data_IF_872608834953
#
_entry.id   IF_872608834953
#
_cell.length_a   1.000
_cell.length_b   1.000
_cell.length_c   1.000
_cell.angle_alpha   90.00
_cell.angle_beta   90.00
_cell.angle_gamma   90.00
#
_symmetry.space_group_name_H-M   'P 1'
#
loop_
_entity.id
_entity.type
_entity.pdbx_description
1 polymer ?
#
# COMPACT_ATOMS: atom_id res chain seq x y z
N UNK A 1 49.28 -31.74 -1.63
CA UNK A 1 47.74 -31.86 -1.66
C UNK A 1 47.00 -31.58 -0.72
N UNK A 2 46.49 -30.38 -0.33
CA UNK A 2 45.34 -29.63 -0.32
C UNK A 2 44.11 -30.30 0.77
N UNK A 3 43.69 -29.55 1.57
CA UNK A 3 43.06 -28.38 1.82
C UNK A 3 42.41 -28.26 3.09
N UNK A 4 42.16 -27.97 4.10
CA UNK A 4 42.14 -25.60 3.68
C UNK A 4 40.49 -26.17 3.86
N UNK A 5 39.31 -25.44 5.17
CA UNK A 5 38.38 -25.56 4.96
C UNK A 5 37.90 -25.47 6.68
N UNK A 6 38.41 -23.97 6.90
CA UNK A 6 37.97 -23.27 8.40
C UNK A 6 36.85 -22.39 8.13
N UNK A 7 35.43 -23.03 8.60
CA UNK A 7 34.59 -22.20 8.17
C UNK A 7 34.39 -20.90 8.89
N UNK A 8 35.01 -19.41 8.05
CA UNK A 8 34.13 -18.13 8.62
C UNK A 8 32.72 -17.85 7.79
N UNK A 9 31.84 -17.13 8.92
CA UNK A 9 30.65 -16.53 8.78
C UNK A 9 29.97 -16.06 10.17
N UNK A 10 30.44 -14.74 10.38
CA UNK A 10 30.43 -13.95 9.69
C UNK A 10 29.01 -13.03 10.36
N UNK A 11 29.59 -12.31 11.60
CA UNK A 11 28.47 -11.87 12.44
C UNK A 11 28.45 -10.50 11.52
N UNK A 12 27.90 -9.82 11.17
CA UNK A 12 27.38 -8.67 11.03
C UNK A 12 27.06 -7.65 12.17
N UNK A 13 28.39 -7.39 12.75
CA UNK A 13 28.28 -6.16 13.61
C UNK A 13 28.01 -4.82 12.68
N UNK A 14 26.87 -4.27 13.03
CA UNK A 14 26.46 -2.86 12.77
C UNK A 14 27.25 -2.04 13.35
N UNK A 15 28.64 -2.25 12.92
CA UNK A 15 29.68 -1.08 13.94
C UNK A 15 29.38 0.55 13.08
N UNK A 16 29.21 1.77 13.85
CA UNK A 16 28.64 2.80 13.09
C UNK A 16 30.27 3.06 12.70
N UNK A 17 30.02 4.05 11.81
CA UNK A 17 31.57 4.41 10.98
C UNK A 17 32.01 5.23 12.18
N UNK A 18 33.55 5.17 12.30
CA UNK A 18 34.06 6.74 13.22
C UNK A 18 33.81 7.68 12.49
N UNK A 19 32.94 8.68 14.33
CA UNK A 19 32.42 10.08 13.86
C UNK A 19 30.93 9.92 13.76
N UNK A 20 30.32 8.81 13.11
CA UNK A 20 28.62 9.27 13.32
C UNK A 20 28.02 8.62 14.82
N UNK A 21 27.46 9.79 15.20
CA UNK A 21 26.28 9.44 15.83
C UNK A 21 25.38 7.96 15.69
N UNK A 22 25.14 7.41 16.88
CA UNK A 22 24.16 6.22 16.43
C UNK A 22 23.42 6.69 16.63
N UNK A 23 22.59 7.82 17.46
CA UNK A 23 21.26 8.29 17.68
C UNK A 23 21.01 9.05 16.52
N UNK A 24 20.21 9.66 15.97
CA UNK A 24 19.57 10.80 15.20
C UNK A 24 18.53 11.65 15.89
N UNK A 25 18.63 12.69 15.67
CA UNK A 25 17.48 13.64 15.28
C UNK A 25 16.44 13.04 14.16
N UNK A 26 15.52 12.05 14.61
CA UNK A 26 14.27 11.34 13.20
C UNK A 26 13.30 12.33 12.83
N UNK A 27 12.47 12.78 13.59
CA UNK A 27 11.66 14.19 13.69
C UNK A 27 11.19 15.01 14.35
N UNK A 28 10.93 16.09 14.52
CA UNK A 28 10.41 17.13 14.99
C UNK A 28 9.26 18.21 14.69
N UNK A 29 8.79 18.67 15.51
CA UNK A 29 7.64 19.57 14.92
C UNK A 29 7.68 20.92 15.88
N UNK A 30 8.32 22.15 15.42
CA UNK A 30 8.03 23.59 15.96
C UNK A 30 7.09 24.29 15.99
N UNK A 31 5.95 23.76 15.50
CA UNK A 31 4.78 24.62 15.87
C UNK A 31 3.60 23.90 16.09
N UNK A 32 3.63 22.86 17.49
CA UNK A 32 2.25 21.79 17.69
C UNK A 32 1.42 22.80 18.13
N UNK A 33 0.26 22.72 17.51
CA UNK A 33 -1.21 23.00 17.97
C UNK A 33 -1.97 21.89 18.18
N UNK A 34 -1.99 20.57 17.43
CA UNK A 34 -2.82 19.73 17.86
C UNK A 34 -2.43 17.99 17.46
N UNK A 35 -1.59 18.50 17.54
CA UNK A 35 -1.15 16.83 16.64
C UNK A 35 -0.10 15.70 17.97
N UNK A 36 0.24 16.17 18.75
CA UNK A 36 0.49 15.68 19.94
C UNK A 36 0.41 16.78 20.67
N UNK A 37 -0.73 16.46 21.72
CA UNK A 37 -1.25 16.53 23.04
C UNK A 37 -1.05 15.94 24.39
N UNK A 38 -0.79 16.49 25.21
CA UNK A 38 0.02 15.52 26.56
C UNK A 38 -1.08 16.31 27.51
N UNK A 39 -0.78 16.07 29.00
CA UNK A 39 -1.38 16.25 30.09
C UNK A 39 -2.16 17.72 29.91
N UNK A 40 -3.31 17.86 30.35
CA UNK A 40 -4.02 18.96 30.73
C UNK A 40 -4.08 20.10 29.32
N UNK A 41 -4.19 19.37 28.30
CA UNK A 41 -4.43 19.73 27.11
C UNK A 41 -2.88 20.97 25.74
N UNK A 42 -1.78 20.39 27.05
CA UNK A 42 -0.97 21.06 26.33
C UNK A 42 -0.15 20.39 24.97
N UNK A 43 0.48 20.96 24.02
CA UNK A 43 0.99 20.74 23.14
C UNK A 43 2.35 21.21 22.72
N UNK A 44 3.00 21.17 23.82
CA UNK A 44 4.76 21.72 23.36
C UNK A 44 5.13 21.28 22.18
N UNK A 45 5.91 21.86 21.36
CA UNK A 45 7.07 21.69 20.73
C UNK A 45 7.86 20.85 21.06
N UNK A 46 7.83 19.28 19.99
CA UNK A 46 8.83 18.36 20.29
C UNK A 46 9.63 17.73 19.31
N UNK A 47 10.70 17.30 19.97
CA UNK A 47 12.18 16.78 19.00
C UNK A 47 11.96 15.18 19.17
N UNK A 48 11.58 14.31 18.38
CA UNK A 48 11.75 12.19 18.48
C UNK A 48 13.33 12.60 18.22
N UNK A 49 13.93 12.09 19.37
CA UNK A 49 15.13 10.98 19.36
C UNK A 49 15.00 9.30 18.51
N UNK A 50 15.68 8.42 17.65
CA UNK A 50 15.57 7.20 17.10
C UNK A 50 16.82 6.33 17.57
N UNK A 51 16.76 5.16 17.98
CA UNK A 51 18.01 4.45 18.07
C UNK A 51 17.84 3.31 16.96
N UNK A 52 18.77 3.35 16.10
CA UNK A 52 18.37 2.99 15.07
C UNK A 52 19.34 1.45 15.89
N UNK A 53 20.07 0.94 17.07
CA UNK A 53 20.94 0.38 17.25
C UNK A 53 20.06 -1.04 17.86
N UNK A 54 20.84 -2.03 18.23
CA UNK A 54 20.17 -3.56 18.95
C UNK A 54 20.02 -3.11 20.51
N UNK A 55 20.33 -2.46 20.69
CA UNK A 55 21.21 -1.93 22.63
C UNK A 55 20.62 -0.59 23.07
N UNK A 56 20.20 -0.59 23.87
CA UNK A 56 19.10 0.69 24.69
C UNK A 56 20.51 1.63 24.86
N UNK A 57 20.00 2.80 24.82
CA UNK A 57 21.33 3.99 25.05
C UNK A 57 20.81 4.48 26.57
N UNK A 58 21.36 4.83 26.93
CA UNK A 58 21.30 5.93 28.45
C UNK A 58 21.54 6.82 27.93
N UNK A 59 20.51 7.72 28.20
CA UNK A 59 20.63 9.31 27.39
C UNK A 59 22.00 10.65 28.64
N UNK A 60 21.81 10.01 29.34
CA UNK A 60 22.62 11.23 30.75
C UNK A 60 23.67 11.92 30.63
N UNK A 61 24.02 13.21 30.20
CA UNK A 61 24.56 13.77 29.39
C UNK A 61 24.63 14.02 28.55
N UNK A 62 23.89 13.43 27.39
CA UNK A 62 23.70 14.56 25.94
C UNK A 62 22.57 15.69 26.23
N UNK A 63 22.90 16.49 25.15
CA UNK A 63 22.27 17.71 25.30
C UNK A 63 21.67 18.23 23.89
N UNK A 64 20.67 18.75 24.15
CA UNK A 64 19.96 18.96 22.71
C UNK A 64 19.83 20.70 22.81
N UNK A 65 20.04 21.39 21.45
CA UNK A 65 20.05 22.70 21.82
C UNK A 65 19.43 22.84 20.32
N UNK A 66 18.47 24.43 20.21
CA UNK A 66 18.54 25.43 19.39
C UNK A 66 19.33 26.56 19.12
N UNK A 67 20.41 26.61 19.36
CA UNK A 67 21.50 27.61 18.88
C UNK A 67 22.83 26.57 19.08
N UNK A 68 23.15 26.57 17.14
CA UNK A 68 24.53 25.81 17.15
C UNK A 68 25.44 26.02 17.75
N UNK A 69 25.34 27.59 18.55
CA UNK A 69 26.65 28.26 19.07
C UNK A 69 26.72 27.80 20.99
N UNK A 70 25.48 27.03 21.00
CA UNK A 70 25.57 26.63 22.55
C UNK A 70 25.03 25.22 22.40
N UNK A 71 26.18 24.01 22.17
CA UNK A 71 26.17 22.70 21.92
C UNK A 71 25.03 22.14 22.91
N UNK A 72 25.45 22.67 24.43
CA UNK A 72 24.86 22.16 25.63
C UNK A 72 23.94 22.92 26.45
N UNK A 73 23.03 23.71 25.87
CA UNK A 73 21.59 23.96 26.05
C UNK A 73 20.96 23.80 26.86
N UNK A 74 20.46 22.81 26.18
CA UNK A 74 19.70 21.48 27.59
C UNK A 74 20.02 19.91 27.42
N UNK A 75 20.88 20.25 28.55
CA UNK A 75 21.82 18.80 29.04
C UNK A 75 20.41 17.82 29.35
N UNK A 76 20.23 16.30 29.07
CA UNK A 76 19.21 15.36 29.57
C UNK A 76 20.04 14.63 30.89
N UNK A 77 18.76 14.62 31.67
CA UNK A 77 19.41 14.30 33.40
C UNK A 77 19.36 12.69 33.19
N UNK A 78 19.96 11.69 34.13
CA UNK A 78 20.14 10.54 34.69
C UNK A 78 18.73 10.04 34.23
N UNK A 79 18.74 8.36 33.83
CA UNK A 79 17.69 7.73 33.93
C UNK A 79 16.65 8.43 32.40
N UNK A 80 16.84 9.18 31.31
CA UNK A 80 16.06 9.36 30.42
C UNK A 80 17.09 8.07 29.34
N UNK A 81 16.32 6.91 28.79
CA UNK A 81 16.14 5.59 28.06
C UNK A 81 15.85 5.99 27.01
N UNK A 82 17.10 5.64 25.94
CA UNK A 82 16.18 5.80 24.17
C UNK A 82 16.45 3.95 24.09
N UNK A 83 14.96 3.42 23.71
CA UNK A 83 14.96 1.63 23.84
C UNK A 83 15.76 1.19 22.47
N UNK A 84 16.66 -0.18 22.36
CA UNK A 84 16.71 -0.92 20.97
C UNK A 84 15.70 -0.45 19.68
N UNK A 85 16.20 -0.04 18.36
CA UNK A 85 14.86 0.40 17.88
C UNK A 85 13.70 1.31 18.27
N UNK A 86 13.80 1.49 19.38
CA UNK A 86 12.85 2.55 19.49
C UNK A 86 13.02 3.94 19.70
N UNK A 87 11.88 4.61 19.81
CA UNK A 87 11.89 6.50 19.33
C UNK A 87 11.65 6.98 20.75
N UNK A 88 11.94 8.04 21.11
CA UNK A 88 12.07 9.12 22.43
C UNK A 88 11.63 10.48 21.86
N UNK A 89 10.33 10.64 22.48
CA UNK A 89 9.97 12.43 22.46
C UNK A 89 10.30 13.22 23.33
N UNK A 90 11.15 14.24 23.09
CA UNK A 90 11.11 15.70 23.85
C UNK A 90 10.83 16.44 23.69
N UNK A 91 10.15 16.87 24.23
CA UNK A 91 9.46 17.94 24.42
C UNK A 91 10.46 19.29 24.63
N UNK A 92 10.03 20.17 23.63
CA UNK A 92 11.08 21.77 23.68
C UNK A 92 9.69 22.49 24.06
N UNK A 93 9.81 22.65 25.42
CA UNK A 93 8.70 23.39 26.16
C UNK A 93 9.22 24.48 26.69
N UNK A 94 10.40 24.95 26.71
CA UNK A 94 11.27 26.52 27.58
C UNK A 94 11.02 25.98 28.88
N UNK A 95 11.12 24.67 29.45
CA UNK A 95 11.27 24.74 30.81
C UNK A 95 11.36 22.83 31.49
N UNK A 96 12.57 22.87 31.82
CA UNK A 96 13.03 21.41 31.76
C UNK A 96 12.74 21.15 33.11
N UNK A 97 11.94 21.99 33.77
CA UNK A 97 11.84 21.80 35.30
C UNK A 97 10.69 20.83 35.47
N UNK A 98 9.88 20.65 34.46
CA UNK A 98 8.87 20.12 34.07
C UNK A 98 8.93 18.78 34.61
N UNK A 99 9.80 18.07 33.67
CA UNK A 99 10.52 16.78 33.72
C UNK A 99 11.67 16.50 32.90
N UNK A 100 11.95 14.87 33.07
CA UNK A 100 13.14 14.46 32.44
C UNK A 100 13.24 14.48 31.12
N UNK A 101 11.97 14.45 30.33
CA UNK A 101 12.24 14.96 28.69
C UNK A 101 11.95 16.52 28.55
N UNK A 102 11.60 17.12 29.36
CA UNK A 102 11.45 18.46 28.90
C UNK A 102 12.68 19.35 28.71
N UNK A 103 12.57 20.08 27.58
CA UNK A 103 13.80 20.41 26.88
C UNK A 103 13.51 22.38 27.49
N UNK A 104 14.91 22.90 28.18
CA UNK A 104 14.67 24.49 28.49
C UNK A 104 14.29 25.61 27.69
N UNK A 105 14.13 25.02 26.42
CA UNK A 105 14.08 25.91 24.80
C UNK A 105 12.69 25.56 24.48
N UNK A 106 12.11 26.66 23.34
CA UNK A 106 11.17 26.17 22.34
C UNK A 106 11.65 26.12 20.92
N UNK A 107 11.09 25.58 19.97
CA UNK A 107 11.24 25.58 18.97
C UNK A 107 10.69 27.02 17.96
N UNK A 108 11.33 27.44 16.81
CA UNK A 108 10.40 28.55 16.28
C UNK A 108 10.22 28.03 14.91
N UNK A 109 8.60 28.43 14.70
CA UNK A 109 8.30 28.17 13.70
C UNK A 109 8.29 28.81 12.03
N UNK A 110 9.66 30.20 12.42
CA UNK A 110 10.59 30.96 11.80
C UNK A 110 11.65 30.22 10.88
N UNK A 111 11.82 28.79 11.19
CA UNK A 111 13.13 28.63 11.42
C UNK A 111 13.89 28.60 12.63
N UNK A 112 14.91 27.43 12.19
CA UNK A 112 16.18 27.47 13.10
C UNK A 112 17.00 26.29 13.00
N UNK A 113 17.99 26.01 14.34
CA UNK A 113 18.46 24.47 14.42
C UNK A 113 18.15 23.55 14.81
N UNK A 114 18.41 22.44 15.03
CA UNK A 114 18.07 21.24 16.11
C UNK A 114 19.35 20.68 16.18
N UNK A 115 20.03 20.67 16.89
CA UNK A 115 21.75 20.28 17.55
C UNK A 115 21.34 18.78 18.42
N UNK A 116 21.42 17.90 18.31
CA UNK A 116 22.71 16.77 19.43
C UNK A 116 23.84 16.31 19.67
N UNK A 117 23.87 16.56 20.78
CA UNK A 117 25.21 16.22 20.92
C UNK A 117 25.38 15.21 21.74
N UNK A 118 26.53 14.39 21.85
CA UNK A 118 27.29 12.94 23.08
C UNK A 118 27.99 13.99 23.89
N UNK A 119 28.30 13.09 25.68
CA UNK A 119 28.83 13.64 26.11
C UNK A 119 30.49 14.01 25.96
N UNK A 120 31.06 13.38 24.96
CA UNK A 120 31.89 13.76 24.34
C UNK A 120 32.31 14.75 23.25
N UNK A 121 31.40 15.57 23.21
CA UNK A 121 30.86 16.46 22.11
C UNK A 121 30.62 16.17 20.69
N UNK A 122 30.82 15.29 20.30
CA UNK A 122 30.34 14.82 18.90
C UNK A 122 28.94 14.78 18.40
N UNK A 123 28.52 15.21 17.55
CA UNK A 123 26.99 15.68 17.49
C UNK A 123 26.25 15.87 15.81
N UNK A 124 24.87 16.04 15.71
CA UNK A 124 24.87 16.75 14.66
C UNK A 124 24.11 18.18 14.59
N UNK A 125 23.84 18.52 13.64
CA UNK A 125 22.74 19.97 13.39
C UNK A 125 22.07 19.83 12.43
N UNK A 126 20.40 20.01 12.80
CA UNK A 126 19.54 19.64 11.52
C UNK A 126 19.04 21.23 11.18
N UNK A 127 19.58 21.97 10.33
CA UNK A 127 19.09 23.43 10.26
C UNK A 127 17.34 23.00 9.63
N UNK A 128 16.67 24.38 9.81
CA UNK A 128 15.27 24.31 9.52
C UNK A 128 14.56 25.51 9.16
N UNK A 129 13.94 25.54 7.94
CA UNK A 129 13.25 27.07 7.48
C UNK A 129 11.74 26.99 8.41
N UNK A 130 10.80 27.86 7.21
CA UNK A 130 9.30 28.28 7.84
C UNK A 130 9.01 26.80 7.75
N UNK A 131 7.97 26.54 9.08
CA UNK A 131 7.07 25.57 9.28
C UNK A 131 5.71 25.85 9.08
N UNK A 132 4.44 25.21 8.40
CA UNK A 132 2.98 25.53 8.71
C UNK A 132 2.49 24.66 10.36
N UNK A 133 1.52 24.94 10.82
CA UNK A 133 1.03 24.50 12.29
C UNK A 133 0.81 22.91 12.24
N UNK A 134 1.33 22.06 13.00
CA UNK A 134 1.32 20.85 12.93
C UNK A 134 1.91 20.26 11.94
N UNK A 135 2.69 20.61 11.29
CA UNK A 135 4.00 19.92 10.24
C UNK A 135 5.26 19.42 10.65
N UNK A 136 5.72 18.14 11.05
CA UNK A 136 6.87 17.78 11.33
C UNK A 136 7.62 17.94 10.24
N UNK A 137 9.31 18.19 10.78
CA UNK A 137 9.99 17.64 9.87
C UNK A 137 10.52 16.29 10.04
N UNK A 138 10.17 15.08 9.07
CA UNK A 138 10.76 13.86 9.63
C UNK A 138 11.86 13.34 8.28
N UNK A 139 12.72 12.80 9.04
CA UNK A 139 13.53 11.77 7.84
C UNK A 139 13.10 10.35 7.77
N UNK A 140 12.84 10.42 6.50
CA UNK A 140 12.27 9.16 5.72
C UNK A 140 13.56 8.28 4.49
N UNK A 141 14.07 6.98 5.26
CA UNK A 141 13.85 6.41 6.03
C UNK A 141 14.48 7.21 7.50
N UNK A 142 13.87 6.45 8.33
CA UNK A 142 14.69 6.68 9.98
C UNK A 142 16.01 7.13 9.97
N UNK A 143 16.62 8.12 10.66
CA UNK A 143 18.07 8.32 10.98
C UNK A 143 18.51 8.70 9.03
N UNK A 144 17.62 8.42 8.29
CA UNK A 144 18.27 9.41 6.98
C UNK A 144 19.55 10.25 7.24
N UNK A 145 20.55 10.18 5.93
CA UNK A 145 21.57 11.14 6.56
C UNK A 145 21.68 12.41 5.21
N UNK A 146 21.46 13.24 5.73
CA UNK A 146 21.40 14.59 4.68
C UNK A 146 20.02 15.27 4.12
N UNK A 147 19.76 16.42 3.86
CA UNK A 147 18.61 17.18 3.91
C UNK A 147 17.44 16.74 2.64
N UNK A 148 18.12 15.78 1.74
CA UNK A 148 17.77 14.97 0.35
C UNK A 148 16.42 13.67 0.94
N UNK A 149 16.73 13.44 2.24
CA UNK A 149 15.49 12.69 2.86
C UNK A 149 14.78 13.21 3.58
N UNK A 150 14.74 14.41 4.62
CA UNK A 150 13.62 15.25 4.79
C UNK A 150 12.72 15.47 4.10
N UNK A 151 11.18 15.46 5.08
CA UNK A 151 10.11 15.38 4.52
C UNK A 151 9.03 16.03 5.30
N UNK A 152 8.12 16.94 4.93
CA UNK A 152 7.23 17.88 5.74
C UNK A 152 6.21 16.59 5.75
N UNK A 153 5.95 16.31 7.01
CA UNK A 153 4.86 15.18 7.49
C UNK A 153 3.45 16.07 8.47
N UNK A 154 2.88 16.11 8.00
CA UNK A 154 1.50 16.66 8.75
C UNK A 154 1.08 15.59 9.84
N UNK A 155 0.86 16.13 10.88
CA UNK A 155 0.95 15.55 12.18
C UNK A 155 2.49 14.32 12.95
N UNK A 156 2.90 14.27 11.80
CA UNK A 156 4.61 13.58 11.92
C UNK A 156 3.95 12.56 12.66
N UNK A 157 5.16 10.99 12.93
CA UNK A 157 4.77 9.91 13.47
C UNK A 157 5.20 9.95 14.67
N UNK A 158 4.65 10.35 15.85
CA UNK A 158 5.38 10.52 17.16
C UNK A 158 5.26 9.16 17.94
N UNK A 159 6.29 8.63 18.10
CA UNK A 159 7.01 7.26 19.09
C UNK A 159 6.40 6.00 17.63
N UNK A 160 6.79 6.76 16.50
CA UNK A 160 6.80 5.85 15.50
C UNK A 160 7.81 6.13 14.56
N UNK A 161 7.86 4.72 13.74
CA UNK A 161 8.87 4.78 12.19
C UNK A 161 7.90 6.04 11.06
N UNK A 162 8.89 6.78 10.78
CA UNK A 162 9.06 7.96 9.31
C UNK A 162 8.79 7.09 7.94
N UNK A 163 8.73 5.67 8.33
CA UNK A 163 8.65 4.54 6.99
C UNK A 163 7.26 4.00 6.52
N UNK A 164 6.85 4.74 5.62
CA UNK A 164 4.99 4.05 5.15
C UNK A 164 5.67 2.26 5.24
N UNK A 165 4.09 1.79 5.70
CA UNK A 165 4.61 0.42 5.52
C UNK A 165 4.96 -0.18 4.06
N UNK A 166 5.53 -1.21 3.26
CA UNK A 166 5.85 -1.14 2.43
C UNK A 166 4.13 -1.70 1.73
N UNK A 167 3.68 -1.60 0.47
CA UNK A 167 3.15 -1.79 -0.23
C UNK A 167 2.69 -3.38 0.07
N UNK A 168 1.79 -4.43 0.46
CA UNK A 168 1.82 -5.52 0.12
C UNK A 168 0.12 -5.55 -0.74
N UNK A 169 0.61 -6.90 -1.93
CA UNK A 169 -0.30 -7.53 -2.62
C UNK A 169 -1.66 -8.27 -2.18
N UNK A 170 -2.67 -7.87 -2.01
CA UNK A 170 -3.90 -8.53 -1.67
C UNK A 170 -4.89 -9.12 -2.82
N UNK A 171 -4.70 -10.53 -2.48
CA UNK A 171 -5.85 -10.71 -3.82
C UNK A 171 -7.12 -10.75 -3.42
N UNK A 172 -7.76 -9.71 -3.86
CA UNK A 172 -9.38 -9.65 -3.57
C UNK A 172 -10.54 -10.12 -4.29
N UNK A 173 -9.95 -10.68 -5.89
CA UNK A 173 -11.11 -12.10 -6.22
C UNK A 173 -9.99 -13.09 -6.77
N UNK A 174 -9.96 -14.25 -6.25
CA UNK A 174 -9.36 -15.33 -6.01
C UNK A 174 -9.71 -16.18 -7.68
N UNK A 175 -9.17 -16.20 -8.04
CA UNK A 175 -8.86 -17.35 -9.86
C UNK A 175 -9.95 -18.29 -9.14
N UNK A 176 -10.59 -19.29 -9.76
CA UNK A 176 -11.75 -20.58 -9.46
C UNK A 176 -12.95 -19.50 -8.67
N UNK A 177 -13.10 -19.10 -8.55
CA UNK A 177 -13.82 -18.35 -7.59
C UNK A 177 -15.23 -18.71 -8.40
N UNK A 178 -16.14 -18.79 -7.23
CA UNK A 178 -18.24 -18.54 -7.84
C UNK A 178 -18.50 -17.67 -8.59
N UNK A 179 -18.71 -17.46 -9.76
CA UNK A 179 -19.78 -16.62 -10.54
C UNK A 179 -21.12 -17.00 -10.88
N UNK A 180 -22.05 -15.93 -11.11
CA UNK A 180 -23.10 -15.91 -11.52
C UNK A 180 -23.33 -15.98 -13.19
N UNK A 181 -23.71 -16.80 -13.72
CA UNK A 181 -23.83 -16.84 -15.50
C UNK A 181 -25.17 -16.94 -16.19
N UNK A 182 -25.07 -16.05 -17.14
CA UNK A 182 -26.43 -15.75 -18.17
C UNK A 182 -25.89 -16.27 -19.37
N UNK A 183 -26.38 -17.11 -19.72
CA UNK A 183 -25.75 -17.97 -21.66
C UNK A 183 -27.14 -18.28 -22.12
N UNK A 184 -28.09 -17.70 -21.48
CA UNK A 184 -29.77 -17.82 -22.73
C UNK A 184 -29.50 -17.64 -23.98
N UNK A 185 -28.17 -16.51 -24.58
CA UNK A 185 -28.27 -15.90 -25.44
C UNK A 185 -29.16 -14.25 -25.51
N UNK A 186 -29.67 -14.25 -24.72
CA UNK A 186 -31.01 -13.08 -24.30
C UNK A 186 -29.84 -11.56 -23.53
N UNK A 187 -29.81 -10.17 -24.05
CA UNK A 187 -29.68 -9.27 -23.77
C UNK A 187 -29.93 -9.39 -22.09
N UNK A 188 -28.80 -9.08 -21.45
CA UNK A 188 -29.03 -8.72 -19.86
C UNK A 188 -30.02 -7.52 -19.56
N UNK A 189 -30.56 -7.15 -17.94
CA UNK A 189 -30.85 -6.08 -18.03
C UNK A 189 -29.58 -4.83 -17.92
N UNK A 190 -29.83 -3.58 -18.62
CA UNK A 190 -28.70 -2.66 -18.76
C UNK A 190 -28.16 -2.17 -17.53
N UNK A 191 -28.94 -2.52 -16.36
CA UNK A 191 -27.49 -2.62 -15.60
C UNK A 191 -26.95 -3.66 -14.43
N UNK A 192 -27.31 -5.25 -15.41
CA UNK A 192 -26.48 -6.42 -14.83
C UNK A 192 -24.86 -5.64 -14.09
N UNK A 193 -24.32 -5.11 -14.82
CA UNK A 193 -22.26 -4.86 -14.34
C UNK A 193 -23.02 -3.73 -13.10
N UNK A 194 -23.99 -3.63 -12.15
CA UNK A 194 -24.37 -2.83 -11.25
C UNK A 194 -24.21 -3.19 -10.25
N UNK A 195 -23.79 -2.69 -8.72
CA UNK A 195 -23.79 -3.60 -7.36
C UNK A 195 -25.25 -3.58 -6.94
N UNK A 196 -25.77 -3.39 -7.13
CA UNK A 196 -27.05 -3.11 -6.93
C UNK A 196 -28.10 -3.98 -7.62
N UNK A 197 -27.77 -4.57 -8.63
CA UNK A 197 -28.25 -5.43 -9.73
C UNK A 197 -28.87 -6.83 -9.09
N UNK A 198 -30.17 -7.08 -8.76
CA UNK A 198 -30.25 -8.70 -8.37
C UNK A 198 -30.57 -9.82 -9.54
N UNK A 199 -29.54 -10.79 -9.43
CA UNK A 199 -29.22 -11.59 -10.56
C UNK A 199 -29.33 -13.19 -10.12
N UNK A 200 -31.07 -13.11 -9.06
CA UNK A 200 -31.94 -13.90 -8.75
C UNK A 200 -31.98 -15.12 -9.68
N UNK A 201 -32.43 -14.49 -10.74
CA UNK A 201 -32.47 -15.74 -12.04
C UNK A 201 -31.37 -15.77 -13.05
N UNK A 202 -29.91 -16.00 -12.13
CA UNK A 202 -28.79 -16.20 -13.39
C UNK A 202 -28.09 -17.28 -12.21
N UNK A 203 -27.90 -18.58 -13.39
CA UNK A 203 -27.28 -19.63 -12.81
C UNK A 203 -25.64 -19.65 -12.29
N UNK A 204 -25.43 -20.53 -11.17
CA UNK A 204 -24.05 -19.85 -10.77
C UNK A 204 -23.23 -21.24 -11.31
N UNK A 205 -21.87 -20.82 -10.95
CA UNK A 205 -20.54 -22.13 -11.17
C UNK A 205 -19.46 -21.59 -10.58
N UNK A 206 -18.29 -22.53 -10.31
CA UNK A 206 -17.03 -21.97 -10.19
C UNK A 206 -16.45 -21.64 -11.37
N UNK A 207 -15.47 -20.75 -11.58
CA UNK A 207 -14.23 -20.55 -12.69
C UNK A 207 -13.95 -21.69 -12.71
N UNK A 208 -12.82 -22.12 -13.65
CA UNK A 208 -12.90 -20.87 -14.84
C UNK A 208 -14.53 -22.06 -15.40
N UNK A 209 -15.47 -21.35 -15.95
CA UNK A 209 -16.30 -21.38 -16.78
C UNK A 209 -16.13 -21.20 -18.24
N UNK A 210 -17.33 -22.03 -19.09
CA UNK A 210 -16.89 -22.02 -20.43
C UNK A 210 -17.50 -23.65 -20.93
N UNK A 211 -17.36 -23.45 -22.05
CA UNK A 211 -17.48 -25.00 -23.36
C UNK A 211 -16.83 -26.08 -22.51
N UNK A 212 -17.94 -27.05 -22.79
CA UNK A 212 -17.27 -28.76 -21.91
C UNK A 212 -16.56 -29.59 -22.84
N UNK A 213 -15.80 -28.81 -23.58
CA UNK A 213 -14.75 -29.23 -24.40
C UNK A 213 -13.11 -29.41 -23.99
N UNK A 214 -13.27 -28.04 -23.41
CA UNK A 214 -11.75 -27.63 -22.36
C UNK A 214 -11.88 -28.12 -21.27
N UNK A 215 -10.60 -29.31 -21.04
CA UNK A 215 -10.47 -30.44 -19.67
C UNK A 215 -10.16 -29.03 -18.57
N UNK A 216 -10.25 -28.11 -18.67
CA UNK A 216 -9.24 -27.14 -18.02
C UNK A 216 -10.79 -26.01 -17.28
N UNK A 217 -12.43 -26.40 -18.07
CA UNK A 217 -13.75 -25.90 -18.01
C UNK A 217 -14.09 -26.77 -16.35
N UNK A 218 -14.30 -25.86 -15.35
CA UNK A 218 -15.31 -26.53 -14.11
C UNK A 218 -16.63 -26.38 -14.34
N UNK A 219 -17.13 -25.29 -14.67
CA UNK A 219 -18.41 -25.40 -14.72
C UNK A 219 -18.71 -24.82 -16.34
N UNK A 220 -19.75 -25.69 -17.07
CA UNK A 220 -20.32 -26.00 -18.05
C UNK A 220 -21.19 -24.74 -18.37
N UNK A 221 -21.12 -24.03 -18.84
CA UNK A 221 -22.48 -22.78 -20.09
C UNK A 221 -22.89 -23.35 -21.46
N UNK A 222 -24.26 -23.29 -21.77
CA UNK A 222 -24.66 -23.07 -22.74
C UNK A 222 -24.33 -22.82 -23.58
N UNK A 223 -24.42 -22.97 -25.31
CA UNK A 223 -24.16 -22.34 -26.15
C UNK A 223 -25.38 -21.70 -26.93
N UNK A 224 -26.53 -21.78 -26.69
CA UNK A 224 -27.65 -22.36 -27.25
C UNK A 224 -28.05 -23.57 -27.72
N UNK A 225 -29.26 -23.77 -29.18
CA UNK A 225 -29.78 -25.21 -29.40
C UNK A 225 -28.83 -25.18 -30.70
N UNK A 226 -28.23 -24.69 -31.17
CA UNK A 226 -27.01 -24.74 -32.41
C UNK A 226 -25.82 -24.89 -32.46
N UNK A 227 -25.08 -25.76 -32.85
CA UNK A 227 -23.06 -25.99 -32.44
C UNK A 227 -22.88 -25.25 -33.46
N UNK A 228 -23.28 -24.92 -34.43
CA UNK A 228 -22.74 -24.07 -35.53
C UNK A 228 -23.82 -22.88 -35.55
N UNK A 229 -24.20 -22.56 -34.80
CA UNK A 229 -24.43 -21.26 -34.46
C UNK A 229 -25.29 -21.02 -33.23
N UNK A 230 -23.60 -20.11 -32.38
CA UNK A 230 -23.88 -20.57 -30.62
C UNK A 230 -24.17 -19.14 -30.68
N UNK A 231 -24.58 -18.78 -29.28
CA UNK A 231 -24.62 -17.35 -29.23
C UNK A 231 -23.20 -17.01 -29.09
N UNK A 232 -23.05 -15.62 -29.34
CA UNK A 232 -21.55 -14.95 -29.16
C UNK A 232 -21.64 -14.22 -27.86
N UNK A 233 -22.11 -14.20 -27.36
CA UNK A 233 -21.96 -13.09 -25.49
C UNK A 233 -22.50 -14.26 -25.03
N UNK A 234 -21.95 -14.33 -23.86
CA UNK A 234 -22.10 -15.25 -22.27
C UNK A 234 -21.95 -13.72 -21.14
N UNK A 235 -22.70 -13.91 -20.55
CA UNK A 235 -22.60 -12.83 -19.32
C UNK A 235 -22.01 -13.26 -18.15
N UNK A 236 -21.23 -12.90 -17.10
CA UNK A 236 -20.77 -13.29 -15.67
C UNK A 236 -21.03 -12.14 -14.93
N UNK A 237 -20.74 -12.62 -14.02
CA UNK A 237 -20.18 -11.52 -12.35
C UNK A 237 -20.65 -12.48 -11.29
N UNK A 238 -19.61 -11.32 -10.61
CA UNK A 238 -19.09 -11.97 -9.17
C UNK A 238 -19.29 -11.45 -8.20
N UNK A 239 -19.34 -11.16 -6.69
CA UNK A 239 -19.34 -10.36 -5.92
C UNK A 239 -17.76 -10.56 -4.86
N UNK A 240 -17.23 -9.36 -4.65
CA UNK A 240 -16.17 -9.79 -3.31
C UNK A 240 -16.05 -8.84 -2.79
N UNK A 241 -15.72 -8.63 -1.24
CA UNK A 241 -15.58 -7.86 -0.33
C UNK A 241 -14.40 -6.99 0.00
N UNK A 242 -13.91 -6.09 -0.34
CA UNK A 242 -12.95 -5.26 -0.11
C UNK A 242 -12.76 -4.22 1.65
N UNK A 243 -11.88 -4.19 2.39
CA UNK A 243 -11.67 -3.80 3.53
C UNK A 243 -10.15 -3.11 3.03
N UNK A 244 -10.48 -1.50 3.25
CA UNK A 244 -9.60 -0.69 3.31
C UNK A 244 -9.62 0.11 2.19
N UNK A 245 -11.26 0.95 1.23
CA UNK A 245 -10.67 0.71 0.00
C UNK A 245 -10.15 2.14 -0.35
N UNK A 246 -10.08 2.86 0.70
CA UNK A 246 -9.53 4.44 0.34
C UNK A 246 -8.02 4.11 0.96
N UNK A 247 -7.02 2.94 1.41
CA UNK A 247 -5.82 2.96 1.24
C UNK A 247 -5.30 2.16 0.14
N UNK A 248 -5.97 1.85 -0.75
CA UNK A 248 -5.33 0.87 -1.74
C UNK A 248 -5.00 2.07 -3.12
N UNK A 249 -3.79 1.83 -2.71
CA UNK A 249 -2.30 2.71 -4.03
C UNK A 249 -2.49 2.25 -5.31
N UNK A 250 -2.61 0.59 -5.52
CA UNK A 250 -2.48 0.10 -6.63
C UNK A 250 -3.84 -1.33 -6.93
N UNK A 251 -3.99 -1.37 -8.44
CA UNK A 251 -4.69 -2.43 -8.21
C UNK A 251 -4.58 -2.86 -9.81
N UNK A 252 -5.20 -4.40 -10.00
CA UNK A 252 -5.37 -4.75 -11.01
C UNK A 252 -6.51 -5.80 -11.34
N UNK A 253 -7.08 -5.94 -12.85
CA UNK A 253 -7.52 -7.09 -12.73
C UNK A 253 -6.50 -8.23 -13.44
N UNK A 254 -6.43 -9.27 -13.96
CA UNK A 254 -6.35 -10.39 -14.83
C UNK A 254 -6.84 -11.44 -15.32
N UNK A 255 -7.64 -11.04 -16.61
CA UNK A 255 -8.41 -12.16 -17.22
C UNK A 255 -7.93 -13.23 -18.09
N UNK A 256 -8.17 -14.58 -17.72
CA UNK A 256 -8.61 -15.69 -18.81
C UNK A 256 -9.33 -15.75 -19.63
N UNK A 257 -9.63 -16.06 -20.68
CA UNK A 257 -10.40 -15.55 -21.80
C UNK A 257 -10.74 -16.13 -22.97
N UNK A 258 -11.92 -16.60 -23.69
CA UNK A 258 -11.70 -17.17 -25.20
C UNK A 258 -13.22 -16.97 -25.73
N UNK A 259 -13.54 -16.60 -26.59
CA UNK A 259 -12.83 -15.42 -27.39
C UNK A 259 -12.03 -13.56 -26.94
N UNK A 260 -12.87 -13.02 -27.07
CA UNK A 260 -12.54 -12.04 -26.60
C UNK A 260 -13.42 -11.61 -25.37
N UNK A 261 -13.28 -10.43 -24.20
CA UNK A 261 -13.72 -10.26 -22.82
C UNK A 261 -14.13 -8.62 -22.72
N UNK A 262 -14.77 -8.02 -22.14
CA UNK A 262 -15.15 -6.77 -21.33
C UNK A 262 -15.43 -7.35 -19.94
N UNK A 263 -14.69 -6.33 -19.21
CA UNK A 263 -15.00 -6.48 -17.69
C UNK A 263 -15.40 -5.18 -17.32
N UNK A 264 -16.33 -5.17 -16.31
CA UNK A 264 -16.78 -3.88 -15.22
C UNK A 264 -17.09 -4.09 -13.62
N UNK A 265 -15.73 -3.05 -13.30
CA UNK A 265 -15.97 -2.96 -11.39
C UNK A 265 -16.71 -2.20 -11.36
N UNK A 266 -18.05 -1.93 -10.69
CA UNK A 266 -19.03 -1.51 -9.96
C UNK A 266 -19.79 -0.71 -11.12
N UNK A 267 -19.59 -1.25 -12.22
CA UNK A 267 -20.75 -0.71 -13.30
C UNK A 267 -20.25 -0.06 -14.44
N UNK A 268 -18.40 0.11 -14.53
CA UNK A 268 -17.30 0.96 -14.97
C UNK A 268 -16.67 0.05 -15.66
N UNK A 269 -16.20 0.27 -16.89
CA UNK A 269 -15.49 -0.58 -18.05
C UNK A 269 -14.25 -0.59 -17.14
N UNK A 270 -13.36 -1.75 -17.11
CA UNK A 270 -12.35 -1.65 -16.31
C UNK A 270 -11.30 -2.14 -17.43
N UNK A 271 -11.90 -3.19 -17.90
CA UNK A 271 -10.57 -4.21 -18.64
C UNK A 271 -11.61 -4.53 -20.10
N UNK A 272 -10.55 -3.89 -21.48
CA UNK A 272 -11.09 -4.51 -22.57
C UNK A 272 -10.32 -5.95 -23.30
N UNK A 273 -10.20 -7.22 -23.12
CA UNK A 273 -9.28 -7.68 -24.13
C UNK A 273 -10.07 -8.80 -25.40
N UNK A 274 -9.36 -8.32 -26.72
CA UNK A 274 -10.04 -9.02 -28.01
C UNK A 274 -10.93 -8.21 -28.36
N UNK A 275 -11.41 -7.12 -28.09
CA UNK A 275 -12.54 -6.60 -28.53
C UNK A 275 -12.53 -5.26 -29.44
N UNK A 276 -13.04 -4.92 -30.29
CA UNK A 276 -13.10 -4.34 -31.22
C UNK A 276 -13.25 -2.61 -30.07
N UNK A 277 -12.77 -1.77 -30.62
CA UNK A 277 -13.23 -0.21 -29.65
C UNK A 277 -14.65 0.44 -30.05
N UNK A 278 -14.86 0.98 -29.09
CA UNK A 278 -16.52 1.35 -29.22
C UNK A 278 -17.53 0.63 -28.42
N UNK A 279 -19.04 1.01 -28.83
CA UNK A 279 -20.02 0.31 -27.94
C UNK A 279 -20.05 -1.22 -28.36
N UNK A 280 -20.00 -1.93 -27.63
CA UNK A 280 -20.53 -3.29 -27.65
C UNK A 280 -22.07 -4.26 -27.24
N UNK A 281 -21.83 -4.76 -28.18
CA UNK A 281 -23.48 -5.32 -28.68
C UNK A 281 -23.59 -6.78 -28.31
N UNK A 282 -24.84 -7.44 -27.80
CA UNK A 282 -24.79 -8.90 -28.19
C UNK A 282 -24.16 -10.14 -28.90
N UNK A 283 -23.94 -8.94 -30.46
CA UNK A 283 -23.38 -9.74 -31.17
C UNK A 283 -22.41 -9.31 -31.54
N UNK A 284 -21.65 -8.20 -30.98
CA UNK A 284 -20.26 -8.10 -31.47
C UNK A 284 -19.48 -9.29 -31.37
N UNK A 285 -18.20 -8.89 -32.40
CA UNK A 285 -17.03 -10.35 -32.37
C UNK A 285 -16.06 -9.95 -31.95
N UNK A 286 -15.23 -10.93 -31.05
CA UNK A 286 -13.96 -10.99 -30.68
C UNK A 286 -13.36 -10.48 -32.00
N UNK A 287 -11.85 -9.63 -32.20
CA UNK A 287 -11.10 -9.28 -32.63
C UNK A 287 -10.28 -9.68 -33.49
N UNK A 288 -10.29 -11.34 -32.92
CA UNK A 288 -9.30 -12.65 -33.27
C UNK A 288 -9.82 -13.93 -32.60
N UNK A 289 -9.39 -14.67 -33.35
CA UNK A 289 -9.45 -16.12 -32.86
C UNK A 289 -8.66 -16.23 -31.66
N UNK A 290 -8.96 -16.83 -30.84
CA UNK A 290 -7.90 -16.88 -29.93
C UNK A 290 -7.63 -18.90 -30.20
N UNK A 291 -6.54 -19.34 -29.74
CA UNK A 291 -5.53 -20.69 -30.03
C UNK A 291 -4.58 -20.96 -29.50
N UNK A 292 -4.59 -22.66 -29.02
CA UNK A 292 -3.20 -22.92 -28.23
C UNK A 292 -3.32 -22.22 -27.18
N UNK A 293 -1.56 -21.76 -27.01
CA UNK A 293 -1.29 -20.88 -25.77
C UNK A 293 -2.07 -19.83 -25.19
N UNK A 294 -2.88 -19.18 -25.97
CA UNK A 294 -3.38 -17.90 -25.58
C UNK A 294 -4.56 -18.35 -24.57
N UNK A 295 -5.43 -19.49 -24.94
CA UNK A 295 -6.24 -20.25 -24.22
C UNK A 295 -6.31 -19.88 -22.29
N UNK A 296 -4.89 -20.06 -22.16
CA UNK A 296 -4.10 -20.11 -21.03
C UNK A 296 -3.63 -19.03 -20.41
N UNK A 297 -3.78 -17.92 -21.11
CA UNK A 297 -2.93 -16.83 -20.99
C UNK A 297 -3.61 -15.94 -20.06
N UNK A 298 -2.89 -15.19 -19.12
CA UNK A 298 -3.62 -13.92 -18.32
C UNK A 298 -3.31 -12.62 -18.70
N UNK A 299 -4.41 -11.94 -19.22
CA UNK A 299 -4.59 -10.70 -19.82
C UNK A 299 -4.31 -9.92 -18.61
N UNK A 300 -3.10 -9.02 -18.07
CA UNK A 300 -3.88 -8.22 -17.26
C UNK A 300 -3.84 -6.68 -17.42
N UNK A 301 -4.78 -5.86 -16.92
CA UNK A 301 -5.19 -4.68 -16.92
C UNK A 301 -5.51 -3.75 -15.43
N UNK A 302 -4.69 -2.60 -15.40
CA UNK A 302 -4.48 -1.84 -14.48
C UNK A 302 -6.25 -0.98 -13.98
N UNK A 303 -6.68 -1.38 -13.10
CA UNK A 303 -7.58 -0.71 -11.87
C UNK A 303 -7.42 0.63 -11.43
N UNK A 304 -8.41 1.40 -11.82
CA UNK A 304 -8.35 3.07 -10.87
C UNK A 304 -9.23 2.33 -9.21
N UNK A 305 -7.84 2.81 -8.20
CA UNK A 305 -8.10 2.55 -7.26
C UNK A 305 -9.32 3.09 -6.74
N UNK A 306 -9.65 4.57 -7.08
CA UNK A 306 -10.86 5.23 -6.97
C UNK A 306 -12.69 4.37 -7.29
N UNK A 307 -12.39 3.26 -8.25
CA UNK A 307 -13.20 2.64 -8.49
C UNK A 307 -14.15 1.41 -7.39
N UNK A 308 -13.05 1.39 -6.28
CA UNK A 308 -13.73 0.17 -5.45
C UNK A 308 -14.18 1.18 -4.05
N UNK A 309 -15.34 0.55 -3.77
CA UNK A 309 -16.27 0.50 -2.41
C UNK A 309 -15.77 -0.22 -0.90
N UNK A 310 -15.70 0.45 0.05
CA UNK A 310 -15.66 -0.27 1.27
C UNK A 310 -16.71 -1.55 1.13
N UNK A 311 -16.14 -2.59 1.80
CA UNK A 311 -17.01 -3.96 1.30
C UNK A 311 -17.08 -4.11 0.77
N UNK A 312 -18.91 -4.66 0.00
CA UNK A 312 -19.37 -5.66 -1.56
C UNK A 312 -18.84 -4.78 -2.62
N UNK A 313 -17.88 -4.77 -3.22
CA UNK A 313 -17.69 -4.84 -4.88
C UNK A 313 -18.29 -6.04 -6.16
N UNK A 314 -18.63 -5.56 -6.88
CA UNK A 314 -19.51 -6.23 -8.27
C UNK A 314 -18.16 -6.76 -9.31
N UNK A 315 -17.70 -7.41 -9.49
CA UNK A 315 -17.18 -7.58 -10.69
C UNK A 315 -18.26 -8.21 -12.44
N UNK A 316 -18.12 -7.79 -12.92
CA UNK A 316 -18.95 -8.30 -14.13
C UNK A 316 -18.45 -8.66 -15.33
N UNK A 317 -18.13 -9.30 -16.36
CA UNK A 317 -17.51 -9.67 -17.75
C UNK A 317 -18.93 -10.07 -18.82
N UNK A 318 -18.54 -9.85 -19.77
CA UNK A 318 -19.38 -10.82 -20.94
C UNK A 318 -18.05 -10.90 -22.07
N UNK A 319 -18.32 -11.54 -22.25
CA UNK A 319 -17.86 -12.87 -22.85
C UNK A 319 -17.86 -13.11 -24.37
N UNK A 320 -17.18 -12.92 -25.70
CA UNK A 320 -17.82 -12.72 -27.02
C UNK A 320 -16.65 -13.83 -27.66
N UNK A 321 -17.24 -14.44 -28.77
CA UNK A 321 -17.18 -15.35 -29.45
C UNK A 321 -16.52 -14.55 -30.84
N UNK A 322 -15.42 -14.52 -31.46
CA UNK A 322 -14.96 -14.06 -32.49
C UNK A 322 -15.73 -15.04 -33.61
N UNK A 323 -16.24 -15.72 -33.27
CA UNK A 323 -17.48 -16.74 -35.46
C UNK A 323 -18.06 -17.85 -34.08
N UNK A 324 -19.59 -17.24 -34.64
CA UNK A 324 -20.40 -18.29 -33.67
C UNK A 324 -20.52 -19.43 -33.84
N UNK A 325 -19.84 -20.30 -34.73
CA UNK A 325 -19.18 -21.42 -34.44
C UNK A 325 -17.82 -22.15 -34.10
N UNK A 326 -17.32 -21.54 -32.77
CA UNK A 326 -16.33 -21.44 -32.60
C UNK A 326 -16.45 -22.92 -31.37
N UNK A 327 -15.47 -23.44 -31.17
CA UNK A 327 -15.52 -24.79 -30.22
C UNK A 327 -15.66 -24.15 -28.65
N UNK A 328 -15.13 -23.74 -28.40
CA UNK A 328 -14.68 -23.19 -27.48
C UNK A 328 -14.77 -21.90 -26.20
N UNK A 329 -15.18 -21.46 -24.76
CA UNK A 329 -15.02 -20.73 -24.67
C UNK A 329 -14.58 -20.54 -22.81
N UNK A 330 -14.54 -19.57 -22.79
CA UNK A 330 -13.43 -19.65 -21.25
C UNK A 330 -13.62 -18.42 -20.60
N UNK A 331 -13.85 -18.38 -19.43
CA UNK A 331 -13.47 -17.37 -18.73
C UNK A 331 -13.40 -17.80 -16.94
N UNK A 332 -11.92 -17.03 -16.46
CA UNK A 332 -11.52 -17.24 -15.20
C UNK A 332 -11.19 -15.27 -15.11
N UNK A 333 -11.20 -14.95 -13.90
CA UNK A 333 -10.76 -13.77 -13.42
C UNK A 333 -10.38 -13.92 -12.09
N UNK A 334 -9.18 -13.13 -11.54
CA UNK A 334 -8.71 -12.50 -10.28
C UNK A 334 -8.48 -10.99 -9.94
N UNK A 335 -8.36 -10.86 -9.39
CA UNK A 335 -8.02 -9.04 -8.91
C UNK A 335 -6.63 -9.04 -7.79
N UNK A 336 -6.41 -8.33 -7.87
CA UNK A 336 -5.60 -8.23 -6.84
C UNK A 336 -5.18 -6.43 -6.53
N UNK A 337 -5.32 -6.01 -5.57
CA UNK A 337 -4.82 -5.27 -4.51
C UNK A 337 -3.74 -4.24 -4.30
N UNK A 338 -3.30 -3.37 -3.86
CA UNK A 338 -2.20 -2.92 -3.30
C UNK A 338 -2.20 -1.58 -1.62
N UNK A 339 -2.41 -2.42 -1.07
CA UNK A 339 -2.75 -1.74 0.74
C UNK A 339 -1.38 -1.72 1.30
N UNK A 340 -1.40 -0.89 2.17
CA UNK A 340 -0.14 -0.46 3.04
C UNK A 340 0.05 -1.47 3.88
N UNK A 341 1.18 -2.26 4.20
CA UNK A 341 1.62 -3.03 5.20
C UNK A 341 1.03 -3.42 6.41
N UNK A 342 1.04 -3.85 7.18
CA UNK A 342 0.45 -3.70 8.40
C UNK A 342 1.75 -3.44 8.87
N UNK A 343 2.45 -2.08 9.93
CA UNK A 343 2.92 -1.80 10.92
C UNK A 343 3.58 -3.01 11.17
N UNK A 344 5.37 -3.15 10.97
CA UNK A 344 5.99 -4.46 12.13
C UNK A 344 6.01 -4.04 13.62
N UNK A 345 4.96 -4.74 14.32
CA UNK A 345 4.58 -4.92 15.57
C UNK A 345 5.75 -4.59 16.66
#
# INVERSE_FOLDING_TARGET
>A
TGGGGSSTGGGGSGGSMPGQLAICVNEFMPDNETSLVIGMGASPDWIELHNPTDMDVDLEGWSLTDDESQPKLSVLPKGVMLPAKGFLILFASGDSSIGPEHLSFQLSAGGGVVGLFAPDGTGSVTPYGLTDPDVAQARKPDCCQGDACVVLDPKGTPGKSNLSPKPMTVIALPEGSMWKYWDNGLLPDPNWTAPAYLDIAWESGAAPLGYGSDPHIVTVVGYGPNAQSKYITTWFRTAFNVMGAKEISAAKIEILRDDGAVAYLNGTEVARSNMPAGAIMTNTLASGIVDGAEETTWFSFPIDPALFVEGSNVLAVEVHQSVANSSDLGLDARVTIEVPGKPMP
#
